data_IF_594778839010
#
_entry.id   IF_594778839010
#
_cell.length_a   1.000
_cell.length_b   1.000
_cell.length_c   1.000
_cell.angle_alpha   90.00
_cell.angle_beta   90.00
_cell.angle_gamma   90.00
#
_symmetry.space_group_name_H-M   'P 1'
#
loop_
_entity.id
_entity.type
_entity.pdbx_description
1 polymer ?
#
# COMPACT_ATOMS: atom_id res chain seq x y z
N UNK A 1 2.32 22.06 -35.48
CA UNK A 1 3.48 21.91 -34.83
C UNK A 1 3.29 22.43 -33.50
N UNK A 2 2.48 23.71 -33.33
CA UNK A 2 1.98 24.31 -32.28
C UNK A 2 1.33 23.42 -31.23
N UNK A 3 0.05 22.99 -32.64
CA UNK A 3 -1.12 21.86 -31.34
C UNK A 3 -0.53 20.61 -30.86
N UNK A 4 0.54 20.06 -31.32
CA UNK A 4 1.10 18.77 -30.99
C UNK A 4 2.27 19.38 -29.66
N UNK A 5 2.86 20.20 -29.84
CA UNK A 5 3.67 20.48 -28.47
C UNK A 5 2.32 21.15 -26.89
N UNK A 6 1.55 21.70 -27.61
CA UNK A 6 0.44 22.18 -26.70
C UNK A 6 -0.05 20.78 -25.81
N UNK A 7 -0.41 20.08 -26.76
CA UNK A 7 -1.26 18.51 -26.66
C UNK A 7 0.36 17.77 -25.62
N UNK A 8 1.73 17.90 -25.91
CA UNK A 8 2.18 16.96 -25.07
C UNK A 8 2.80 17.69 -23.80
N UNK A 9 2.45 18.77 -24.03
CA UNK A 9 2.95 19.61 -22.29
C UNK A 9 1.33 19.40 -21.41
N UNK A 10 0.59 19.52 -22.14
CA UNK A 10 -0.24 19.22 -21.21
C UNK A 10 -0.36 17.37 -20.18
N UNK A 11 0.28 16.88 -21.61
CA UNK A 11 -0.21 15.51 -21.40
C UNK A 11 1.27 14.99 -20.13
N UNK A 12 1.99 16.24 -20.34
CA UNK A 12 3.13 15.68 -19.53
C UNK A 12 3.27 16.15 -17.67
N UNK A 13 2.09 17.21 -17.92
CA UNK A 13 1.99 17.37 -16.61
C UNK A 13 0.45 16.38 -15.72
N UNK A 14 -0.36 15.92 -16.67
CA UNK A 14 -1.38 15.34 -16.40
C UNK A 14 -1.03 14.01 -15.84
N UNK A 15 -0.12 13.43 -16.63
CA UNK A 15 0.17 11.58 -16.04
C UNK A 15 1.21 11.77 -14.83
N UNK A 16 1.80 12.90 -14.14
CA UNK A 16 2.13 13.01 -12.89
C UNK A 16 1.26 12.90 -12.14
N UNK A 17 0.30 13.31 -11.99
CA UNK A 17 -0.96 13.56 -11.31
C UNK A 17 -2.00 12.50 -11.38
N UNK A 18 -1.64 12.11 -12.17
CA UNK A 18 -2.63 10.35 -12.89
C UNK A 18 -2.06 9.41 -11.67
N UNK A 19 -0.37 9.60 -12.11
CA UNK A 19 0.20 8.46 -11.60
C UNK A 19 -0.01 8.37 -9.94
N UNK A 20 0.54 9.78 -9.48
CA UNK A 20 0.42 10.27 -7.80
C UNK A 20 -1.32 9.99 -7.14
N UNK A 21 -2.16 10.34 -7.93
CA UNK A 21 -3.61 9.68 -7.61
C UNK A 21 -3.88 8.27 -7.02
N UNK A 22 -3.49 7.41 -8.32
CA UNK A 22 -3.43 5.62 -8.48
C UNK A 22 -2.73 5.19 -7.17
N UNK A 23 -1.30 5.88 -7.28
CA UNK A 23 -0.75 5.69 -5.66
C UNK A 23 -1.61 5.94 -4.80
N UNK A 24 -2.26 7.22 -4.62
CA UNK A 24 -3.00 7.48 -2.84
C UNK A 24 -4.17 6.24 -3.23
N UNK A 25 -4.59 6.31 -4.46
CA UNK A 25 -6.40 5.66 -4.18
C UNK A 25 -5.94 4.05 -3.93
N UNK A 26 -4.70 3.39 -4.30
CA UNK A 26 -3.69 2.03 -4.39
C UNK A 26 -3.69 1.91 -2.39
N UNK A 27 -2.73 3.02 -2.30
CA UNK A 27 -2.97 3.16 -0.20
C UNK A 27 -4.24 3.13 0.48
N UNK A 28 -4.84 4.12 -0.08
CA UNK A 28 -6.10 4.09 0.52
C UNK A 28 -7.31 2.68 0.44
N UNK A 29 -7.12 1.96 -0.50
CA UNK A 29 -8.33 0.85 -0.61
C UNK A 29 -7.58 -0.14 0.46
N UNK A 30 -6.04 -0.44 0.33
CA UNK A 30 -5.00 -1.14 0.83
C UNK A 30 -5.25 -1.14 2.51
N UNK A 31 -5.40 0.16 3.31
CA UNK A 31 -5.06 0.50 4.72
C UNK A 31 -6.39 0.87 5.08
N UNK A 32 -7.23 1.41 4.59
CA UNK A 32 -9.20 1.37 4.83
C UNK A 32 -9.67 0.02 4.42
N UNK A 33 -9.52 -1.04 3.57
CA UNK A 33 -9.44 -2.30 3.78
C UNK A 33 -9.51 -3.24 4.26
N UNK A 34 -8.09 -3.09 4.91
CA UNK A 34 -7.29 -3.55 6.07
C UNK A 34 -7.92 -3.16 7.54
N UNK A 35 -8.13 -1.91 7.70
CA UNK A 35 -8.77 -1.18 8.86
C UNK A 35 -10.08 -1.61 9.09
N UNK A 36 -11.00 -1.53 7.74
CA UNK A 36 -12.87 -1.89 8.06
C UNK A 36 -12.71 -3.86 8.32
N UNK A 37 -12.19 -4.47 7.87
CA UNK A 37 -12.00 -5.91 8.31
C UNK A 37 -11.87 -6.00 9.48
N UNK A 38 -10.79 -5.58 10.24
CA UNK A 38 -10.05 -5.80 11.53
C UNK A 38 -11.19 -5.07 12.71
N UNK A 39 -11.52 -3.60 11.89
CA UNK A 39 -12.38 -2.76 12.90
C UNK A 39 -13.92 -3.36 13.04
N UNK A 40 -14.76 -3.56 11.99
CA UNK A 40 -15.98 -3.27 11.62
C UNK A 40 -16.28 -5.06 11.50
N UNK A 41 -15.65 -5.65 10.52
CA UNK A 41 -16.29 -7.13 10.25
C UNK A 41 -15.97 -8.38 11.17
N UNK A 42 -14.83 -8.10 11.73
CA UNK A 42 -14.20 -9.34 12.63
C UNK A 42 -15.38 -8.89 14.13
N UNK A 43 -15.12 -7.88 14.33
CA UNK A 43 -15.97 -8.18 15.86
C UNK A 43 -17.69 -7.90 15.81
N UNK A 44 -17.84 -7.09 14.34
CA UNK A 44 -19.50 -7.41 14.46
C UNK A 44 -20.09 -8.43 13.88
N UNK A 45 -19.07 -9.49 13.18
CA UNK A 45 -19.36 -10.93 13.23
C UNK A 45 -19.23 -11.54 14.77
N UNK A 46 -18.48 -11.56 15.38
CA UNK A 46 -17.97 -12.31 16.89
C UNK A 46 -19.69 -11.66 17.62
N UNK A 47 -20.69 -10.49 17.04
CA UNK A 47 -21.51 -10.12 18.01
C UNK A 47 -22.59 -10.60 17.45
N UNK A 48 -22.86 -11.28 15.99
CA UNK A 48 -23.95 -11.10 14.96
C UNK A 48 -24.31 -12.89 14.85
N UNK A 49 -23.10 -13.57 15.01
CA UNK A 49 -23.23 -15.08 14.58
C UNK A 49 -22.43 -16.08 15.38
N UNK A 50 -22.99 -17.41 15.51
CA UNK A 50 -22.36 -18.18 16.26
C UNK A 50 -20.93 -18.17 16.17
N UNK A 51 -19.78 -18.61 16.72
CA UNK A 51 -18.36 -18.56 16.55
C UNK A 51 -17.62 -19.57 15.37
N UNK A 52 -19.20 -20.82 15.00
CA UNK A 52 -18.47 -21.57 13.97
C UNK A 52 -18.53 -21.06 12.80
N UNK A 53 -19.42 -20.15 12.49
CA UNK A 53 -19.81 -19.34 11.48
C UNK A 53 -18.27 -18.03 11.16
N UNK A 54 -17.66 -17.56 12.11
CA UNK A 54 -16.89 -16.32 12.27
C UNK A 54 -15.88 -16.76 10.86
N UNK A 55 -15.40 -17.80 11.62
CA UNK A 55 -13.81 -17.75 10.49
C UNK A 55 -14.43 -18.11 8.98
N UNK A 56 -15.43 -18.92 8.54
CA UNK A 56 -15.55 -19.28 7.05
C UNK A 56 -15.87 -17.99 6.42
N UNK A 57 -16.64 -17.05 7.39
CA UNK A 57 -17.42 -16.07 6.57
C UNK A 57 -16.05 -15.28 6.29
N UNK A 58 -15.34 -14.46 7.32
CA UNK A 58 -14.14 -13.92 7.55
C UNK A 58 -13.03 -14.18 6.43
N UNK A 59 -12.58 -15.55 6.82
CA UNK A 59 -12.18 -16.23 5.26
C UNK A 59 -12.44 -15.78 3.68
N UNK A 60 -13.37 -15.76 3.50
CA UNK A 60 -14.17 -15.41 2.25
C UNK A 60 -14.29 -14.05 1.93
N UNK A 61 -13.78 -13.54 2.87
CA UNK A 61 -14.23 -12.06 2.98
C UNK A 61 -12.46 -11.91 2.04
N UNK A 62 -11.43 -12.21 3.17
CA UNK A 62 -10.35 -12.50 2.95
C UNK A 62 -9.64 -12.72 1.86
N UNK A 63 -10.02 -13.86 1.55
CA UNK A 63 -9.67 -14.18 0.21
C UNK A 63 -10.10 -13.39 -1.48
N UNK A 64 -11.25 -12.43 -1.19
CA UNK A 64 -11.71 -11.91 -2.03
C UNK A 64 -10.44 -10.62 -1.84
N UNK A 65 -10.39 -9.91 -0.35
CA UNK A 65 -9.70 -8.81 -0.38
C UNK A 65 -8.20 -9.05 -0.79
N UNK A 66 -7.44 -10.23 -0.31
CA UNK A 66 -6.06 -10.21 -1.00
C UNK A 66 -5.84 -10.47 -2.31
N UNK A 67 -6.66 -10.97 -3.33
CA UNK A 67 -6.77 -10.84 -4.59
C UNK A 67 -6.81 -9.55 -5.30
N UNK A 68 -7.15 -8.19 -4.40
CA UNK A 68 -7.12 -7.17 -5.04
C UNK A 68 -6.26 -6.26 -3.94
N UNK A 69 -5.43 -6.98 -2.65
CA UNK A 69 -4.27 -6.38 -1.98
C UNK A 69 -3.08 -6.49 -2.77
N UNK A 70 -2.78 -8.04 -3.71
CA UNK A 70 -1.59 -7.94 -4.71
C UNK A 70 -1.65 -7.24 -5.81
N UNK A 71 -2.90 -7.08 -6.18
CA UNK A 71 -2.98 -5.98 -7.44
C UNK A 71 -2.50 -4.67 -7.29
N UNK A 72 -3.35 -3.82 -5.91
CA UNK A 72 -2.76 -2.52 -5.45
C UNK A 72 -1.51 -2.20 -4.76
N UNK A 73 -1.16 -3.63 -3.95
CA UNK A 73 0.28 -3.67 -3.80
C UNK A 73 1.72 -3.16 -5.29
N UNK A 74 1.18 -4.23 -5.93
CA UNK A 74 1.87 -3.72 -7.33
C UNK A 74 1.83 -2.45 -7.98
N UNK A 75 0.82 -2.04 -8.50
CA UNK A 75 0.58 -0.65 -8.74
C UNK A 75 1.26 0.22 -7.65
N UNK A 76 0.83 0.43 -6.19
CA UNK A 76 1.74 1.22 -5.96
C UNK A 76 3.44 1.19 -5.73
N UNK A 77 4.38 0.31 -5.55
CA UNK A 77 5.28 -0.26 -5.69
C UNK A 77 5.80 0.55 -7.06
N UNK A 78 4.99 0.49 -8.19
CA UNK A 78 4.99 0.94 -9.50
C UNK A 78 5.55 2.53 -9.71
N UNK A 79 4.33 2.82 -9.19
CA UNK A 79 3.39 4.28 -9.21
C UNK A 79 4.48 5.08 -7.90
N UNK A 80 5.16 4.52 -7.35
CA UNK A 80 5.85 5.26 -6.25
C UNK A 80 7.40 4.90 -6.57
N UNK A 81 7.74 4.05 -7.67
CA UNK A 81 8.68 4.80 -8.56
C UNK A 81 8.69 5.57 -9.11
N UNK A 82 7.81 5.27 -9.91
CA UNK A 82 7.08 6.90 -10.94
C UNK A 82 7.47 7.76 -10.64
N UNK A 83 6.93 8.02 -9.56
CA UNK A 83 6.85 9.17 -8.52
C UNK A 83 7.95 9.86 -7.82
N UNK A 84 8.99 8.76 -7.63
CA UNK A 84 10.76 9.15 -7.59
C UNK A 84 11.11 10.07 -8.93
N UNK A 85 10.55 9.27 -9.68
CA UNK A 85 11.25 10.21 -10.74
C UNK A 85 10.98 11.40 -11.37
N UNK A 86 9.49 11.66 -11.38
CA UNK A 86 9.01 12.79 -11.45
C UNK A 86 9.42 13.89 -10.44
N UNK A 87 9.48 13.58 -8.98
CA UNK A 87 10.05 14.58 -8.04
C UNK A 87 11.21 14.81 -8.01
N UNK A 88 12.00 13.69 -8.80
CA UNK A 88 13.54 14.26 -9.00
C UNK A 88 13.66 15.23 -9.94
N UNK A 89 12.93 15.21 -11.17
CA UNK A 89 13.12 16.41 -12.32
C UNK A 89 12.82 17.18 -11.75
N UNK A 90 11.66 17.87 -10.52
CA UNK A 90 11.11 18.94 -10.33
C UNK A 90 12.19 19.80 -9.49
N UNK A 91 12.90 19.04 -8.49
CA UNK A 91 14.00 19.47 -7.81
C UNK A 91 15.25 19.76 -8.33
N UNK A 92 15.46 19.05 -9.70
CA UNK A 92 16.14 19.27 -11.05
C UNK A 92 15.85 20.82 -11.40
N UNK A 93 14.90 21.10 -11.77
CA UNK A 93 14.38 22.39 -11.69
C UNK A 93 14.28 23.81 -11.36
N UNK A 94 14.34 23.23 -9.76
CA UNK A 94 13.47 24.54 -8.97
C UNK A 94 15.12 24.51 -8.20
N UNK A 95 15.97 24.00 -8.00
CA UNK A 95 17.17 23.91 -6.94
C UNK A 95 18.23 23.79 -7.81
N UNK A 96 18.36 23.13 -9.28
CA UNK A 96 19.58 23.00 -10.14
C UNK A 96 20.67 21.75 -9.06
N UNK A 97 20.08 21.39 -8.11
CA UNK A 97 20.89 19.90 -7.80
C UNK A 97 19.50 18.91 -7.82
N UNK A 98 19.90 17.78 -8.01
CA UNK A 98 19.31 16.42 -8.14
C UNK A 98 18.72 15.86 -6.73
N UNK A 99 17.72 14.96 -6.46
CA UNK A 99 17.38 14.41 -5.25
C UNK A 99 18.70 13.78 -4.42
N UNK A 100 19.68 13.46 -5.28
CA UNK A 100 20.43 12.75 -4.75
C UNK A 100 20.95 14.03 -3.50
N UNK A 101 21.04 14.89 -3.79
CA UNK A 101 21.69 15.87 -2.33
C UNK A 101 20.68 16.31 -1.79
N UNK A 102 19.73 15.92 -1.49
CA UNK A 102 18.70 15.75 -0.46
C UNK A 102 18.75 14.48 0.59
N UNK A 103 19.60 14.33 0.94
CA UNK A 103 20.16 13.23 1.90
C UNK A 103 18.79 12.75 3.08
N UNK A 104 17.92 13.69 3.44
CA UNK A 104 17.02 13.42 4.57
C UNK A 104 15.24 12.81 3.50
N UNK A 105 15.75 13.54 2.10
CA UNK A 105 14.48 13.09 1.13
C UNK A 105 14.92 11.48 1.14
N UNK A 106 16.12 11.28 0.48
CA UNK A 106 16.24 10.10 0.27
C UNK A 106 16.31 8.52 1.43
N UNK A 107 16.31 8.98 2.24
CA UNK A 107 16.47 8.04 3.78
C UNK A 107 14.91 7.83 3.84
N UNK A 108 14.38 8.80 4.13
CA UNK A 108 12.76 8.34 4.76
C UNK A 108 12.40 8.13 3.36
N UNK A 109 12.71 8.18 1.86
CA UNK A 109 12.17 6.96 0.96
C UNK A 109 12.50 5.58 0.66
N UNK A 110 13.55 5.30 1.38
CA UNK A 110 14.29 3.99 1.65
C UNK A 110 13.53 3.70 2.69
N UNK A 111 13.49 4.62 3.85
CA UNK A 111 12.59 3.70 4.97
C UNK A 111 11.39 3.12 4.42
N UNK A 112 10.51 4.09 3.73
CA UNK A 112 8.91 3.85 2.83
C UNK A 112 9.70 2.67 2.06
N UNK A 113 10.15 2.36 1.23
CA UNK A 113 10.52 1.59 0.49
C UNK A 113 11.11 0.10 1.03
N UNK A 114 11.49 0.04 2.00
CA UNK A 114 12.08 -0.98 2.78
C UNK A 114 10.54 -1.53 3.43
N UNK A 115 9.16 -0.36 4.17
CA UNK A 115 8.52 -0.88 4.84
C UNK A 115 7.01 -1.50 3.75
N UNK A 116 7.44 -0.86 2.50
CA UNK A 116 6.54 -1.25 1.39
C UNK A 116 6.80 -3.07 0.90
N UNK A 117 8.28 -3.11 0.84
CA UNK A 117 8.60 -4.57 0.24
C UNK A 117 8.76 -5.11 1.52
N UNK A 118 9.02 -4.96 2.60
CA UNK A 118 8.54 -6.01 4.05
C UNK A 118 7.19 -6.50 4.15
N UNK A 119 6.14 -5.55 3.85
CA UNK A 119 4.40 -5.86 3.52
C UNK A 119 4.49 -6.84 2.30
N UNK A 120 4.93 -6.19 1.29
CA UNK A 120 5.12 -7.51 -0.30
C UNK A 120 5.56 -8.93 0.71
N UNK A 121 6.54 -8.35 1.40
CA UNK A 121 7.38 -10.03 1.34
C UNK A 121 6.59 -10.96 2.42
N UNK A 122 5.79 -9.58 3.51
CA UNK A 122 4.80 -10.97 4.44
C UNK A 122 3.11 -11.04 3.43
N UNK A 123 3.31 -10.27 2.51
CA UNK A 123 1.64 -10.90 1.84
C UNK A 123 2.54 -11.97 0.63
N UNK A 124 3.53 -12.06 -0.14
CA UNK A 124 3.71 -12.88 -0.95
C UNK A 124 3.83 -14.38 -0.13
N UNK A 125 4.39 -14.38 1.75
CA UNK A 125 4.76 -15.52 1.74
C UNK A 125 3.04 -16.23 2.23
N UNK A 126 2.32 -15.33 2.76
CA UNK A 126 1.02 -15.59 2.95
C UNK A 126 0.02 -16.24 1.58
N UNK A 127 0.85 -15.90 0.39
CA UNK A 127 0.11 -15.99 -1.04
C UNK A 127 0.83 -17.71 -0.82
N UNK A 128 2.05 -18.02 -1.09
CA UNK A 128 2.59 -18.88 -1.63
C UNK A 128 2.61 -20.07 -0.31
N UNK A 129 2.90 -19.69 1.01
CA UNK A 129 3.15 -21.21 2.23
C UNK A 129 1.27 -21.06 2.57
N UNK A 130 0.79 -20.54 3.25
CA UNK A 130 -0.33 -20.62 3.55
C UNK A 130 -1.52 -21.03 3.04
N UNK A 131 -1.62 -20.59 2.37
CA UNK A 131 -2.85 -20.94 0.66
C UNK A 131 -3.25 -22.97 1.10
N UNK A 132 -1.59 -23.61 1.49
CA UNK A 132 -1.95 -24.76 1.21
C UNK A 132 -2.02 -25.35 2.67
N UNK A 133 -1.87 -24.66 4.04
CA UNK A 133 -2.09 -25.23 5.14
C UNK A 133 -3.60 -24.93 5.79
N UNK A 134 -4.48 -24.86 5.10
CA UNK A 134 -6.03 -24.62 5.69
C UNK A 134 -6.64 -26.19 6.51
N UNK A 135 -5.68 -27.05 6.10
CA UNK A 135 -7.00 -28.40 6.53
C UNK A 135 -6.38 -28.94 7.74
N UNK A 136 -5.47 -28.14 8.54
CA UNK A 136 -4.50 -28.41 10.05
C UNK A 136 -4.85 -27.79 11.28
N UNK A 137 -5.24 -26.50 11.08
CA UNK A 137 -5.21 -25.96 12.55
C UNK A 137 -6.39 -25.70 13.27
N UNK A 138 -6.16 -26.94 14.24
CA UNK A 138 -7.01 -27.21 15.61
C UNK A 138 -7.11 -26.13 16.86
N UNK A 139 -7.99 -26.18 17.31
CA UNK A 139 -8.46 -25.17 18.74
C UNK A 139 -7.72 -23.76 18.73
N UNK A 140 -8.49 -22.83 19.10
CA UNK A 140 -8.51 -22.31 19.88
C UNK A 140 -7.28 -20.78 20.50
N UNK A 141 -6.83 -20.62 19.22
CA UNK A 141 -5.78 -19.44 19.30
C UNK A 141 -6.61 -18.25 18.60
N UNK A 142 -6.49 -16.91 19.32
CA UNK A 142 -7.13 -16.19 18.76
C UNK A 142 -6.58 -15.92 17.39
N UNK A 143 -8.23 -16.32 16.43
CA UNK A 143 -7.90 -16.63 14.90
C UNK A 143 -7.84 -15.16 14.54
N UNK A 144 -6.28 -14.68 13.53
CA UNK A 144 -5.59 -13.59 12.92
C UNK A 144 -6.60 -13.86 11.80
N UNK A 145 -6.99 -13.55 10.85
CA UNK A 145 -7.28 -13.69 9.11
C UNK A 145 -6.29 -13.35 8.44
N UNK A 146 -5.69 -12.36 8.86
CA UNK A 146 -3.93 -12.23 8.46
C UNK A 146 -2.98 -12.88 9.30
N UNK A 147 -2.37 -13.16 9.10
CA UNK A 147 -0.89 -13.42 9.92
C UNK A 147 -0.53 -11.73 9.66
N UNK A 148 -0.15 -11.42 10.98
CA UNK A 148 0.57 -10.03 11.39
C UNK A 148 -0.49 -9.11 11.64
N UNK A 149 -1.94 -8.75 11.17
CA UNK A 149 -2.95 -8.12 10.72
C UNK A 149 -2.58 -6.58 11.21
N UNK A 150 -2.44 -6.58 12.85
CA UNK A 150 -1.99 -5.58 13.29
C UNK A 150 -0.98 -4.96 13.16
N UNK A 151 0.59 -5.63 12.79
CA UNK A 151 1.38 -5.88 12.57
C UNK A 151 1.62 -4.50 10.92
N UNK A 152 0.82 -5.37 10.09
CA UNK A 152 0.79 -4.69 8.58
C UNK A 152 0.26 -3.71 8.78
N UNK A 153 -1.21 -3.44 9.08
CA UNK A 153 -1.68 -2.03 9.59
C UNK A 153 -1.09 -1.39 10.42
N UNK A 154 -0.21 -1.34 11.69
CA UNK A 154 0.95 0.12 11.74
C UNK A 154 1.61 0.05 10.73
N UNK A 155 2.27 -0.51 10.02
CA UNK A 155 3.41 -0.65 8.76
C UNK A 155 2.95 0.35 7.93
N UNK A 156 1.35 0.35 7.13
CA UNK A 156 0.63 0.82 6.67
C UNK A 156 1.02 2.80 7.12
N UNK A 157 0.65 2.07 8.16
CA UNK A 157 0.50 3.55 8.93
C UNK A 157 1.84 4.44 9.07
N UNK A 158 2.53 3.85 8.97
CA UNK A 158 3.84 4.61 8.57
C UNK A 158 4.51 4.61 7.27
N UNK A 159 3.99 3.83 6.51
CA UNK A 159 3.69 4.05 5.00
C UNK A 159 3.51 5.57 5.04
N UNK A 160 2.02 5.40 5.64
CA UNK A 160 1.40 7.33 5.02
C UNK A 160 2.08 8.06 6.02
N UNK A 161 3.10 7.87 7.42
CA UNK A 161 3.69 9.12 7.96
C UNK A 161 5.06 9.48 7.34
N UNK A 162 5.75 8.04 6.80
CA UNK A 162 6.63 8.76 5.61
C UNK A 162 6.42 9.56 4.39
N UNK A 163 5.19 9.35 3.88
CA UNK A 163 4.24 9.77 2.88
C UNK A 163 4.60 11.40 3.02
N UNK A 164 3.62 11.26 3.67
CA UNK A 164 3.39 13.08 4.60
C UNK A 164 4.82 13.76 4.79
N UNK A 165 5.88 12.79 5.19
CA UNK A 165 7.59 13.77 5.84
C UNK A 165 7.96 13.75 4.24
N UNK A 166 7.96 12.74 3.50
CA UNK A 166 8.55 13.22 2.17
C UNK A 166 8.17 14.54 1.52
N UNK A 167 6.57 14.66 1.73
CA UNK A 167 5.44 16.19 0.95
C UNK A 167 6.57 16.77 1.72
N UNK A 168 6.59 17.29 3.04
CA UNK A 168 7.14 18.39 3.59
C UNK A 168 8.79 18.48 3.15
N UNK A 169 9.41 17.48 2.94
CA UNK A 169 10.96 17.87 2.04
C UNK A 169 11.04 17.82 1.56
N UNK A 170 9.44 18.47 0.39
CA UNK A 170 9.84 18.76 -1.06
C UNK A 170 9.04 20.03 -1.32
N UNK A 171 8.28 20.67 -0.32
CA UNK A 171 7.42 21.73 -0.25
C UNK A 171 8.09 22.89 0.39
#
# INVERSE_FOLDING_TARGET
MEDLQIVLTDLNQVVPIMIHWLHLVSAVIWIGGLAFLVMAVTPGLRTAVPKEYIRPITDTFYHQYKRVVGVILVVALFTGGINLHYVSKAMELLTGEGISHNAKYLTVFFIKLSLVLGVLTIFLYTVIFKNDQTEEATDEQDYEVVPFQRGTLWMGLFIILCAAAMKNLHG
#
